data_IF_613355863326
#
_entry.id   IF_613355863326
#
_cell.length_a   1.000
_cell.length_b   1.000
_cell.length_c   1.000
_cell.angle_alpha   90.00
_cell.angle_beta   90.00
_cell.angle_gamma   90.00
#
_symmetry.space_group_name_H-M   'P 1'
#
loop_
_entity.id
_entity.type
_entity.pdbx_description
1 polymer ?
#
# COMPACT_ATOMS: atom_id res chain seq x y z
N UNK A 1 -6.87 -6.59 3.57
CA UNK A 1 -7.95 -6.71 4.07
C UNK A 1 -8.37 -8.62 4.68
N UNK A 2 -7.79 -9.24 3.58
CA UNK A 2 -7.40 -11.02 3.72
C UNK A 2 -6.62 -11.13 5.12
N UNK A 3 -5.91 -10.63 5.43
CA UNK A 3 -5.08 -10.65 6.64
C UNK A 3 -5.79 -10.04 7.97
N UNK A 4 -6.71 -8.69 8.25
CA UNK A 4 -7.32 -9.01 8.94
C UNK A 4 -8.61 -9.62 9.40
N UNK A 5 -9.45 -10.12 8.10
CA UNK A 5 -10.47 -11.29 8.34
C UNK A 5 -9.78 -12.40 9.10
N UNK A 6 -8.27 -12.96 9.28
CA UNK A 6 -7.88 -14.14 9.88
C UNK A 6 -8.23 -14.16 11.44
N UNK A 7 -8.48 -12.83 11.95
CA UNK A 7 -8.31 -12.33 13.41
C UNK A 7 -9.64 -11.46 13.62
N UNK A 8 -10.49 -10.76 12.55
CA UNK A 8 -11.43 -10.07 13.20
C UNK A 8 -12.64 -10.89 12.24
N UNK A 9 -14.30 -11.29 12.83
CA UNK A 9 -15.31 -11.70 12.00
C UNK A 9 -15.25 -10.34 11.11
N UNK A 10 -15.49 -11.16 9.51
CA UNK A 10 -16.11 -10.09 8.70
C UNK A 10 -17.45 -9.16 8.79
N UNK A 11 -17.86 -9.94 9.86
CA UNK A 11 -19.47 -9.24 10.37
C UNK A 11 -19.40 -7.69 10.85
N UNK A 12 -17.78 -7.61 11.49
CA UNK A 12 -17.34 -6.59 12.81
C UNK A 12 -16.66 -5.63 11.71
N UNK A 13 -16.23 -5.59 10.41
CA UNK A 13 -15.66 -5.17 9.79
C UNK A 13 -16.54 -4.40 9.11
N UNK A 14 -16.03 -2.76 8.85
CA UNK A 14 -16.94 -1.78 7.98
C UNK A 14 -15.61 -1.50 7.41
N UNK A 15 -15.62 -1.55 5.49
CA UNK A 15 -14.91 -1.32 4.74
C UNK A 15 -15.44 0.78 4.21
N UNK A 16 -14.32 1.37 4.19
CA UNK A 16 -14.44 2.88 4.03
C UNK A 16 -13.39 3.39 3.11
N UNK A 17 -13.61 3.60 2.12
CA UNK A 17 -12.96 3.94 0.81
C UNK A 17 -11.95 4.81 1.02
N UNK A 18 -10.59 4.47 0.92
CA UNK A 18 -9.36 5.72 1.39
C UNK A 18 -8.98 6.79 -0.31
N UNK A 19 -10.09 6.42 -1.30
CA UNK A 19 -9.61 6.77 -2.59
C UNK A 19 -10.66 8.11 -2.50
N UNK A 20 -11.91 7.84 -1.94
CA UNK A 20 -13.01 9.29 -1.85
C UNK A 20 -12.84 9.77 -0.28
N UNK A 21 -13.55 10.89 -0.67
CA UNK A 21 -13.78 11.72 0.53
C UNK A 21 -15.01 10.87 1.31
N UNK A 22 -14.85 11.07 3.03
CA UNK A 22 -15.85 10.50 3.86
C UNK A 22 -16.95 10.87 3.44
N UNK A 23 -18.18 10.36 3.19
CA UNK A 23 -19.71 10.75 3.44
C UNK A 23 -20.03 10.84 4.63
N UNK A 24 -21.11 11.26 5.22
CA UNK A 24 -21.57 11.46 6.40
C UNK A 24 -21.71 10.31 7.34
N UNK A 25 -22.13 9.25 6.24
CA UNK A 25 -22.03 7.70 6.76
C UNK A 25 -21.17 7.01 7.16
N UNK A 26 -19.98 7.63 6.50
CA UNK A 26 -18.96 6.51 6.74
C UNK A 26 -18.40 7.76 8.27
N UNK A 27 -18.00 8.84 7.99
CA UNK A 27 -18.03 9.27 9.73
C UNK A 27 -19.14 8.51 10.36
N UNK A 28 -20.06 8.05 10.24
CA UNK A 28 -20.49 7.74 11.56
C UNK A 28 -20.31 6.45 11.86
N UNK A 29 -19.65 5.73 11.05
CA UNK A 29 -19.59 4.13 11.29
C UNK A 29 -18.23 4.22 11.33
N UNK A 30 -17.08 5.27 11.18
CA UNK A 30 -15.83 5.41 12.01
C UNK A 30 -15.82 6.05 13.56
N UNK A 31 -16.52 6.89 13.95
CA UNK A 31 -16.57 7.29 15.00
C UNK A 31 -17.57 6.25 16.09
N UNK A 32 -17.97 5.40 15.47
CA UNK A 32 -18.60 3.92 16.08
C UNK A 32 -17.99 2.79 16.15
N UNK A 33 -16.64 2.81 15.59
CA UNK A 33 -15.77 1.51 15.51
C UNK A 33 -14.72 1.63 16.55
N UNK A 34 -14.66 0.46 17.16
CA UNK A 34 -13.79 0.75 18.49
C UNK A 34 -12.10 0.98 17.96
N UNK A 35 -11.63 0.58 16.55
CA UNK A 35 -10.26 0.91 15.88
C UNK A 35 -10.48 0.81 14.08
N UNK A 36 -9.52 2.12 13.76
CA UNK A 36 -9.83 2.51 12.30
C UNK A 36 -8.28 1.93 11.95
N UNK A 37 -7.99 0.76 10.83
CA UNK A 37 -7.50 0.42 10.28
C UNK A 37 -7.16 1.54 9.13
N UNK A 38 -6.00 1.56 8.60
CA UNK A 38 -5.67 2.45 6.94
C UNK A 38 -4.68 1.35 6.54
N UNK A 39 -5.37 0.46 5.27
CA UNK A 39 -4.89 -0.28 4.61
C UNK A 39 -4.60 -0.43 3.23
N UNK A 40 -3.86 -0.76 2.47
CA UNK A 40 -3.49 -0.97 1.35
C UNK A 40 -2.28 -0.35 0.86
N UNK A 41 -2.02 0.32 -0.11
CA UNK A 41 -1.07 0.83 -1.16
C UNK A 41 0.11 1.67 -0.89
N UNK A 42 0.38 2.36 -1.64
CA UNK A 42 1.62 3.46 -1.31
C UNK A 42 0.22 5.40 -0.99
N UNK A 43 -0.33 5.21 0.45
CA UNK A 43 -1.41 6.17 0.77
C UNK A 43 -0.52 7.56 1.46
N UNK A 44 0.45 7.44 1.87
CA UNK A 44 1.41 8.41 2.46
C UNK A 44 1.89 9.43 1.43
N UNK A 45 2.13 10.61 2.10
CA UNK A 45 2.67 11.17 0.93
C UNK A 45 3.58 12.12 1.88
N UNK A 46 4.68 13.28 1.40
CA UNK A 46 4.58 14.38 2.03
C UNK A 46 4.23 15.55 1.41
N UNK A 47 3.35 15.42 0.85
CA UNK A 47 2.76 16.25 0.51
C UNK A 47 1.15 16.09 0.01
N UNK A 48 0.40 15.88 1.33
CA UNK A 48 -1.05 15.14 1.63
C UNK A 48 -2.15 15.89 0.82
N UNK A 49 -1.90 17.74 0.59
CA UNK A 49 -3.08 18.21 -0.21
C UNK A 49 -2.83 18.17 -1.71
N UNK A 50 -1.91 17.66 -2.05
CA UNK A 50 -1.59 17.93 -4.08
C UNK A 50 -1.93 15.81 -3.94
N UNK A 51 -1.40 15.48 -3.23
CA UNK A 51 -1.43 14.01 -3.36
C UNK A 51 -2.90 13.35 -2.86
N UNK A 52 -3.59 12.60 -3.43
CA UNK A 52 -4.82 12.43 -3.05
C UNK A 52 -5.71 11.08 -3.52
N UNK A 53 -4.40 9.86 -2.98
CA UNK A 53 -4.42 8.37 -3.14
C UNK A 53 -5.32 8.37 -1.56
N UNK A 54 -5.37 8.63 -0.47
CA UNK A 54 -5.27 9.51 0.53
C UNK A 54 -6.18 10.55 0.59
N UNK A 55 -7.44 10.57 0.45
CA UNK A 55 -8.18 11.86 0.31
C UNK A 55 -8.87 12.29 1.74
N UNK A 56 -8.37 12.95 2.32
CA UNK A 56 -8.23 13.77 3.51
C UNK A 56 -8.72 15.17 3.40
N UNK A 57 -9.74 15.75 4.28
CA UNK A 57 -10.34 17.36 4.26
C UNK A 57 -9.43 17.95 5.59
N UNK A 58 -9.16 18.88 5.21
CA UNK A 58 -8.72 19.67 6.70
C UNK A 58 -9.87 19.54 7.80
N UNK A 59 -10.94 19.31 7.85
CA UNK A 59 -11.67 18.72 8.96
C UNK A 59 -11.80 17.56 9.49
N UNK A 60 -11.22 16.66 8.64
CA UNK A 60 -10.60 14.57 8.89
C UNK A 60 -10.08 15.00 10.43
N UNK A 61 -9.31 15.21 10.51
CA UNK A 61 -8.67 15.29 12.02
C UNK A 61 -9.60 15.40 13.47
N UNK A 62 -10.83 15.98 13.25
CA UNK A 62 -11.91 16.02 14.15
C UNK A 62 -12.48 14.77 14.37
N UNK A 63 -12.81 13.94 13.27
CA UNK A 63 -13.65 12.67 13.16
C UNK A 63 -12.40 11.37 13.05
N UNK A 64 -11.76 11.14 11.97
CA UNK A 64 -10.20 10.38 12.10
C UNK A 64 -9.53 10.82 13.42
N UNK A 65 -9.14 9.88 14.50
CA UNK A 65 -8.86 9.86 15.27
C UNK A 65 -8.10 8.21 15.85
N UNK A 66 -6.61 8.13 16.39
CA UNK A 66 -6.50 6.76 16.46
C UNK A 66 -6.44 5.74 15.48
N UNK A 67 -6.40 6.63 14.07
CA UNK A 67 -6.36 5.20 13.15
C UNK A 67 -4.56 4.73 13.10
N UNK A 68 -4.49 3.77 12.76
CA UNK A 68 -3.47 2.30 12.92
C UNK A 68 -2.99 2.08 11.76
N UNK A 69 -1.59 2.50 10.78
CA UNK A 69 -1.47 1.92 9.66
C UNK A 69 -1.25 0.25 9.54
N UNK A 70 -1.25 -0.40 8.36
CA UNK A 70 -1.56 -1.46 8.31
C UNK A 70 -0.69 -1.78 6.76
N UNK A 71 0.41 -2.89 6.61
CA UNK A 71 1.64 -2.41 5.54
C UNK A 71 0.71 -1.23 4.80
N UNK A 72 0.57 -0.05 5.01
CA UNK A 72 0.98 1.27 4.06
C UNK A 72 1.97 1.75 3.71
N UNK A 73 2.34 2.11 2.24
CA UNK A 73 3.52 2.50 2.02
C UNK A 73 3.40 3.98 1.99
N UNK A 74 4.48 4.56 1.19
CA UNK A 74 4.86 5.54 0.80
C UNK A 74 4.71 6.10 -0.86
N UNK A 75 4.08 6.95 -1.00
CA UNK A 75 4.14 7.51 -2.73
C UNK A 75 5.52 7.95 -2.96
N UNK A 76 6.48 7.06 -4.02
CA UNK A 76 7.78 7.56 -4.46
C UNK A 76 8.59 8.49 -3.23
N UNK A 77 10.00 8.29 -3.70
CA UNK A 77 10.89 9.24 -3.13
C UNK A 77 10.62 10.52 -3.24
N UNK A 78 10.98 11.64 -1.61
CA UNK A 78 10.12 12.67 -1.72
C UNK A 78 10.76 13.23 -0.81
N UNK A 79 11.12 14.61 -0.25
CA UNK A 79 11.57 15.06 0.72
C UNK A 79 10.69 14.93 1.96
N UNK A 80 11.16 15.63 3.12
CA UNK A 80 10.04 15.42 4.31
C UNK A 80 9.12 15.89 4.45
N UNK A 81 8.16 15.62 4.96
CA UNK A 81 6.25 16.22 4.98
C UNK A 81 6.52 17.15 5.79
N UNK A 82 6.02 18.25 4.30
CA UNK A 82 5.61 19.51 4.98
C UNK A 82 4.72 19.70 6.41
N UNK A 83 4.95 20.96 6.88
CA UNK A 83 4.40 21.17 8.07
C UNK A 83 3.02 20.70 7.91
N UNK A 84 2.14 21.68 7.33
CA UNK A 84 0.84 20.89 7.10
C UNK A 84 0.10 19.32 7.25
N UNK A 85 1.18 18.18 6.29
CA UNK A 85 1.24 16.96 5.94
C UNK A 85 1.76 16.37 7.89
N UNK A 86 2.51 17.01 8.01
CA UNK A 86 3.41 16.31 9.47
C UNK A 86 2.39 16.75 10.84
N UNK A 87 1.50 17.76 10.56
CA UNK A 87 0.53 17.71 11.68
C UNK A 87 -0.96 16.73 11.27
N UNK A 88 -1.21 17.05 10.14
CA UNK A 88 -2.38 16.37 9.44
C UNK A 88 -2.22 14.55 9.97
N UNK A 89 -0.82 13.84 9.64
CA UNK A 89 -0.52 12.31 10.58
C UNK A 89 -0.24 12.52 12.04
N UNK A 90 0.33 13.55 12.39
CA UNK A 90 0.19 13.31 13.66
C UNK A 90 -1.08 13.46 15.04
N UNK A 91 -2.07 14.12 14.25
CA UNK A 91 -3.35 14.25 14.86
C UNK A 91 -4.51 12.86 13.90
N UNK A 92 -4.05 12.22 12.92
CA UNK A 92 -5.16 11.22 12.67
C UNK A 92 -4.27 9.61 13.57
N UNK A 93 -3.20 9.56 13.01
CA UNK A 93 -2.18 8.41 13.32
C UNK A 93 -2.34 7.87 14.92
N UNK A 94 -2.57 7.19 15.38
CA UNK A 94 -2.09 6.45 16.94
C UNK A 94 -1.46 6.96 17.63
N UNK A 95 -0.77 7.66 18.61
CA UNK A 95 -0.16 7.40 19.40
C UNK A 95 0.41 6.61 20.60
N UNK A 96 -0.76 5.57 20.70
CA UNK A 96 -0.90 4.05 21.58
C UNK A 96 -0.57 2.91 20.74
N UNK A 97 -0.88 2.82 19.44
CA UNK A 97 -1.01 1.49 18.57
C UNK A 97 0.54 1.52 17.86
N UNK A 98 0.99 0.12 17.38
CA UNK A 98 2.08 0.05 17.05
C UNK A 98 1.84 0.03 15.03
N UNK A 99 2.21 0.93 14.49
CA UNK A 99 1.73 0.94 12.88
C UNK A 99 2.88 -0.19 11.84
N UNK A 100 1.91 -0.31 11.41
CA UNK A 100 2.33 -1.25 10.51
C UNK A 100 3.23 -0.38 9.13
N UNK A 101 4.06 -0.98 8.65
CA UNK A 101 4.35 0.05 6.89
C UNK A 101 5.20 -1.48 6.55
N UNK A 102 5.39 -0.95 5.01
CA UNK A 102 5.35 -2.22 4.44
C UNK A 102 7.04 -2.04 3.85
N UNK A 103 7.87 -1.06 3.76
CA UNK A 103 8.87 -0.44 3.76
C UNK A 103 9.57 0.36 4.57
N UNK A 104 10.88 0.51 4.95
CA UNK A 104 11.50 0.74 5.74
C UNK A 104 11.75 2.48 5.30
N UNK A 105 11.35 3.36 4.01
CA UNK A 105 11.79 4.31 3.44
C UNK A 105 10.51 4.90 4.43
N UNK A 106 9.20 4.30 4.53
CA UNK A 106 8.03 4.48 5.19
C UNK A 106 8.11 4.80 6.42
N UNK A 107 8.69 3.97 7.16
CA UNK A 107 9.02 4.07 8.53
C UNK A 107 9.99 5.37 8.89
N UNK A 108 10.83 5.97 8.28
CA UNK A 108 11.96 6.75 8.42
C UNK A 108 10.85 7.87 8.09
N UNK A 109 10.55 8.00 6.90
CA UNK A 109 9.51 9.00 7.20
C UNK A 109 8.60 9.56 7.93
N UNK A 110 7.93 8.91 8.72
CA UNK A 110 6.91 8.82 9.58
C UNK A 110 7.88 9.04 11.04
N UNK A 111 9.05 8.63 11.18
CA UNK A 111 9.99 9.02 12.41
C UNK A 111 10.44 10.65 11.94
N UNK A 112 11.11 10.54 11.00
CA UNK A 112 11.75 11.91 11.02
C UNK A 112 10.28 13.06 11.26
N UNK A 113 8.99 13.06 11.08
CA UNK A 113 8.03 13.75 12.15
C UNK A 113 7.42 13.52 13.31
N UNK A 114 8.51 12.80 13.87
CA UNK A 114 8.32 12.40 15.59
C UNK A 114 7.55 11.47 15.80
N UNK A 115 6.72 10.42 14.72
CA UNK A 115 5.95 9.03 14.93
C UNK A 115 6.42 7.95 15.23
N UNK A 116 6.86 7.46 16.15
CA UNK A 116 8.49 6.59 16.52
C UNK A 116 7.51 5.19 16.49
N UNK A 117 6.43 5.19 16.88
CA UNK A 117 5.41 3.56 16.85
C UNK A 117 5.30 3.16 15.48
N UNK A 118 6.14 3.20 15.09
CA UNK A 118 6.42 2.06 13.39
C UNK A 118 7.11 1.61 13.61
N UNK A 119 6.57 0.14 12.74
CA UNK A 119 7.28 -0.62 12.26
C UNK A 119 7.19 -1.31 11.00
N UNK A 120 8.87 -1.64 10.38
CA UNK A 120 8.53 -2.26 9.07
C UNK A 120 8.28 -3.88 9.06
N UNK A 121 7.03 -4.08 8.32
CA UNK A 121 6.53 -5.40 8.55
C UNK A 121 6.55 -6.30 6.85
N UNK A 122 7.13 -5.07 6.38
CA UNK A 122 6.48 -5.93 4.47
C UNK A 122 5.29 -5.95 4.46
N UNK A 123 5.35 -5.75 2.97
CA UNK A 123 3.68 -5.52 3.24
C UNK A 123 2.59 -7.31 3.05
N UNK A 124 2.01 -6.57 3.70
CA UNK A 124 0.67 -7.70 4.15
C UNK A 124 0.29 -8.68 3.11
N UNK A 125 0.83 -8.83 1.95
CA UNK A 125 1.09 -9.72 0.56
C UNK A 125 1.64 -11.34 0.59
N UNK A 126 3.06 -10.43 1.02
CA UNK A 126 3.38 -11.24 1.38
C UNK A 126 4.04 -11.91 2.78
N UNK A 127 3.12 -11.66 3.92
CA UNK A 127 3.27 -12.51 4.82
C UNK A 127 2.76 -13.72 5.28
N UNK A 128 2.01 -14.34 4.02
CA UNK A 128 2.42 -16.28 3.80
C UNK A 128 3.34 -16.22 2.91
N UNK A 129 4.33 -15.49 2.82
CA UNK A 129 5.40 -16.20 2.28
C UNK A 129 6.42 -17.07 2.98
N UNK A 130 6.09 -18.19 4.10
CA UNK A 130 7.26 -18.67 5.60
C UNK A 130 8.19 -19.30 3.99
N UNK A 131 8.93 -19.62 5.79
CA UNK A 131 10.22 -20.34 5.07
C UNK A 131 9.43 -21.23 4.41
N UNK A 132 8.71 -22.61 5.20
CA UNK A 132 7.93 -23.45 4.52
C UNK A 132 7.09 -23.89 3.37
N UNK A 133 6.85 -22.45 3.19
CA UNK A 133 6.21 -22.11 1.71
C UNK A 133 7.10 -21.94 0.92
N UNK A 134 8.06 -20.81 0.70
CA UNK A 134 9.20 -21.05 0.00
C UNK A 134 9.94 -22.21 -0.09
N UNK A 135 10.21 -23.15 0.57
CA UNK A 135 10.69 -24.68 0.44
C UNK A 135 10.54 -25.20 -0.38
N UNK A 136 9.02 -25.12 -0.51
CA UNK A 136 7.84 -26.19 -1.34
C UNK A 136 8.47 -25.63 -3.10
N UNK A 137 8.56 -24.51 -3.15
CA UNK A 137 8.97 -23.42 -4.58
C UNK A 137 9.91 -24.33 -4.86
N UNK A 138 9.65 -24.71 -6.26
CA UNK A 138 10.53 -25.66 -7.49
C UNK A 138 11.71 -24.29 -7.76
N UNK A 139 13.26 -25.57 -7.50
CA UNK A 139 14.28 -24.74 -7.99
C UNK A 139 14.67 -24.74 -9.03
N UNK A 140 13.99 -25.57 -9.73
CA UNK A 140 13.98 -26.03 -11.85
C UNK A 140 13.47 -24.69 -12.31
N UNK A 141 14.58 -24.46 -13.30
CA UNK A 141 13.79 -23.09 -14.35
C UNK A 141 12.20 -23.96 -15.17
N UNK A 142 11.02 -22.90 -15.40
CA UNK A 142 10.00 -23.72 -15.60
C UNK A 142 10.35 -23.37 -17.27
N UNK A 143 9.52 -23.93 -18.06
CA UNK A 143 9.50 -23.88 -19.34
C UNK A 143 9.22 -22.89 -19.77
N UNK A 144 7.84 -22.33 -19.63
CA UNK A 144 6.79 -20.92 -18.99
C UNK A 144 7.37 -19.72 -17.99
N UNK A 145 6.79 -18.27 -18.60
CA UNK A 145 7.10 -17.64 -17.85
C UNK A 145 5.87 -16.45 -17.98
N UNK A 146 5.33 -16.25 -17.12
CA UNK A 146 4.27 -15.02 -17.22
C UNK A 146 4.95 -13.41 -16.53
N UNK A 147 4.54 -12.62 -17.44
CA UNK A 147 5.41 -10.88 -16.94
C UNK A 147 4.70 -10.18 -17.02
N UNK A 148 4.51 -9.07 -16.53
CA UNK A 148 3.72 -7.76 -16.42
C UNK A 148 4.50 -6.65 -17.33
N UNK A 149 3.85 -6.20 -17.80
CA UNK A 149 4.30 -4.53 -18.49
C UNK A 149 3.37 -3.47 -18.12
N UNK A 150 3.43 -2.39 -17.31
CA UNK A 150 2.94 -1.36 -16.87
C UNK A 150 2.73 0.01 -18.26
N UNK A 151 1.59 0.77 -18.19
CA UNK A 151 1.86 1.87 -19.13
C UNK A 151 2.14 3.02 -17.94
N UNK A 152 2.14 2.69 -16.85
CA UNK A 152 2.20 3.86 -15.82
C UNK A 152 3.84 4.57 -15.46
N UNK A 153 4.92 3.64 -15.85
CA UNK A 153 6.05 4.39 -15.90
C UNK A 153 6.85 3.69 -17.31
N UNK A 154 6.54 3.93 -18.33
CA UNK A 154 6.79 2.95 -19.36
C UNK A 154 8.47 3.33 -20.18
N UNK A 155 8.90 2.49 -20.17
CA UNK A 155 10.37 2.38 -20.86
C UNK A 155 10.44 1.35 -21.94
N UNK A 156 9.97 1.76 -23.13
CA UNK A 156 9.57 0.77 -24.46
C UNK A 156 11.03 0.45 -24.65
N UNK A 157 12.36 0.47 -24.36
CA UNK A 157 13.70 -0.30 -24.94
C UNK A 157 13.74 -1.19 -24.02
N UNK A 158 13.83 -0.74 -22.58
CA UNK A 158 13.55 -1.48 -21.34
C UNK A 158 12.82 -2.39 -21.32
N UNK A 159 11.58 -2.63 -22.08
CA UNK A 159 10.49 -3.87 -21.48
C UNK A 159 10.65 -4.68 -22.90
N UNK A 160 11.11 -3.95 -24.22
CA UNK A 160 11.09 -5.04 -25.06
C UNK A 160 12.76 -6.04 -24.94
N UNK A 161 13.55 -5.11 -24.19
CA UNK A 161 14.91 -6.01 -23.78
C UNK A 161 14.32 -6.75 -23.03
N UNK A 162 13.30 -7.11 -22.17
CA UNK A 162 13.01 -7.68 -21.03
C UNK A 162 12.35 -8.55 -22.16
N UNK A 163 11.60 -8.19 -23.04
CA UNK A 163 10.63 -9.23 -23.44
C UNK A 163 11.29 -10.35 -24.71
N UNK A 164 12.42 -9.29 -25.09
CA UNK A 164 13.14 -10.63 -26.31
C UNK A 164 13.83 -11.05 -25.48
N UNK A 165 14.53 -11.40 -24.11
CA UNK A 165 15.41 -12.06 -23.34
C UNK A 165 14.24 -13.23 -22.70
N UNK A 166 13.45 -13.04 -22.00
CA UNK A 166 12.36 -13.85 -22.08
C UNK A 166 11.82 -14.58 -23.25
N UNK A 167 11.35 -14.46 -24.27
CA UNK A 167 11.19 -14.97 -25.48
C UNK A 167 12.73 -16.09 -26.03
N UNK A 168 13.70 -15.47 -25.60
CA UNK A 168 14.92 -16.45 -25.89
C UNK A 168 15.03 -17.70 -24.81
N UNK A 169 14.36 -17.56 -23.30
CA UNK A 169 14.97 -18.50 -22.38
C UNK A 169 13.75 -19.33 -22.09
N UNK A 170 12.98 -19.06 -22.37
CA UNK A 170 11.28 -19.86 -22.44
C UNK A 170 10.59 -20.22 -23.39
N UNK A 171 9.64 -21.20 -23.48
CA UNK A 171 9.05 -21.86 -24.55
C UNK A 171 7.75 -21.39 -24.57
N UNK A 172 7.11 -20.58 -23.85
CA UNK A 172 5.79 -19.58 -23.76
C UNK A 172 6.19 -18.35 -22.64
N UNK A 173 5.76 -17.25 -23.32
CA UNK A 173 5.72 -16.11 -22.89
C UNK A 173 4.60 -15.29 -22.20
N UNK A 174 3.91 -15.12 -21.28
CA UNK A 174 2.69 -14.68 -21.20
C UNK A 174 2.80 -13.53 -20.52
N UNK A 175 2.09 -12.48 -21.11
CA UNK A 175 2.10 -11.11 -20.52
C UNK A 175 0.43 -10.36 -19.90
N UNK A 176 0.58 -10.60 -18.77
CA UNK A 176 -0.36 -10.47 -17.74
C UNK A 176 -0.94 -8.44 -17.77
N UNK A 177 -1.49 -8.62 -18.76
CA UNK A 177 -2.33 -6.84 -18.61
C UNK A 177 -2.91 -6.49 -16.84
N UNK A 178 -2.34 -4.93 -16.97
CA UNK A 178 -2.46 -4.32 -15.62
C UNK A 178 -3.49 -3.26 -15.82
N UNK A 179 -3.80 -2.96 -17.19
CA UNK A 179 -4.57 -1.80 -17.35
C UNK A 179 -4.94 -1.83 -18.79
N UNK A 180 -5.70 -1.09 -18.86
CA UNK A 180 -6.33 -0.96 -20.55
C UNK A 180 -5.37 -0.42 -21.44
N UNK A 181 -4.54 0.12 -20.93
CA UNK A 181 -3.58 0.73 -22.01
C UNK A 181 -2.22 -0.58 -22.09
N UNK A 182 -1.94 -1.25 -21.54
CA UNK A 182 -1.13 -2.16 -21.72
C UNK A 182 -1.73 -3.10 -23.02
N UNK A 183 -2.79 -3.14 -23.50
CA UNK A 183 -2.94 -3.24 -25.22
C UNK A 183 -2.52 -2.61 -26.24
N UNK A 184 -1.36 -1.79 -26.01
CA UNK A 184 -1.43 -0.78 -26.95
C UNK A 184 0.08 -1.23 -26.98
N UNK A 185 1.06 -2.08 -26.50
CA UNK A 185 1.97 -2.72 -26.81
C UNK A 185 2.53 -3.94 -27.94
#
# INVERSE_FOLDING_TARGET
>A
MRELNRYISKNQIVNVPSHDYLSIPAYKKVLKSKASFVGGSNLLSSNMPFYRQWKLRLTDPFFLRNCILFGTGWWQYQDKPNFYTSYLYKKILSNEHLHSVRDQYTADMLKSIGITNVINTGCPTMWDLSKEHCEKIPHRKADNVITTITDYNTDVQSDKNMLDLLLSKYDSVYLWLQGDGDLKF
#
